data_IF_640964791112
#
_entry.id   IF_640964791112
#
_cell.length_a   1.000
_cell.length_b   1.000
_cell.length_c   1.000
_cell.angle_alpha   90.00
_cell.angle_beta   90.00
_cell.angle_gamma   90.00
#
_symmetry.space_group_name_H-M   'P 1'
#
loop_
_entity.id
_entity.type
_entity.pdbx_description
1 polymer ?
#
# COMPACT_ATOMS: atom_id res chain seq x y z
N UNK A 1 -16.04 56.23 -5.96
CA UNK A 1 -17.70 56.66 -5.75
C UNK A 1 -18.12 55.53 -4.49
N UNK A 2 -18.39 56.61 -3.62
CA UNK A 2 -19.49 56.05 -2.54
C UNK A 2 -19.67 54.47 -2.47
N UNK A 3 -19.52 54.03 -0.66
CA UNK A 3 -19.50 54.14 0.16
C UNK A 3 -20.84 53.40 1.48
N UNK A 4 -19.62 52.53 2.12
CA UNK A 4 -20.21 52.16 3.57
C UNK A 4 -21.80 51.12 3.99
N UNK A 5 -21.71 50.54 4.84
CA UNK A 5 -21.49 50.40 6.31
C UNK A 5 -21.62 49.01 6.52
N UNK A 6 -20.55 48.41 7.94
CA UNK A 6 -20.86 48.46 9.23
C UNK A 6 -22.70 47.72 9.26
N UNK A 7 -22.11 46.86 10.59
CA UNK A 7 -23.38 46.61 11.56
C UNK A 7 -22.43 45.62 12.99
N UNK A 8 -21.80 45.95 13.94
CA UNK A 8 -22.08 45.06 15.11
C UNK A 8 -22.74 45.35 16.15
N UNK A 9 -23.13 44.74 17.09
CA UNK A 9 -23.74 44.43 17.83
C UNK A 9 -23.70 43.73 19.33
N UNK A 10 -22.81 43.59 20.37
CA UNK A 10 -22.46 42.86 21.17
C UNK A 10 -23.98 43.04 22.25
N UNK A 11 -24.64 42.52 23.24
CA UNK A 11 -25.42 43.04 24.59
C UNK A 11 -25.11 41.31 25.41
N UNK A 12 -24.60 41.71 26.75
CA UNK A 12 -25.13 40.41 27.81
C UNK A 12 -26.35 40.60 28.68
N UNK A 13 -26.85 39.81 29.09
CA UNK A 13 -27.47 40.01 31.05
C UNK A 13 -27.88 39.03 30.79
N UNK A 14 -27.57 37.60 32.46
CA UNK A 14 -27.78 37.94 33.50
C UNK A 14 -28.50 37.02 34.35
N UNK A 15 -28.16 36.10 34.88
CA UNK A 15 -28.97 35.53 36.26
C UNK A 15 -30.31 35.48 36.77
N UNK A 16 -30.80 34.40 37.45
CA UNK A 16 -30.23 33.91 38.61
C UNK A 16 -31.64 32.93 39.45
N UNK A 17 -31.45 31.69 39.81
CA UNK A 17 -32.72 31.06 40.60
C UNK A 17 -32.42 29.51 40.96
N UNK A 18 -31.89 29.11 41.66
CA UNK A 18 -31.71 28.42 43.11
C UNK A 18 -32.95 27.34 43.44
N UNK A 19 -33.02 26.36 43.36
CA UNK A 19 -33.75 25.28 44.71
C UNK A 19 -33.04 23.73 44.61
N UNK A 20 -32.93 23.19 45.66
CA UNK A 20 -32.95 21.86 46.22
C UNK A 20 -33.74 21.40 46.74
N UNK A 21 -34.22 20.02 46.40
CA UNK A 21 -34.83 18.74 46.98
C UNK A 21 -33.75 17.59 46.52
N UNK A 22 -33.46 17.05 47.86
CA UNK A 22 -33.05 15.94 47.72
C UNK A 22 -33.68 14.79 48.13
N UNK A 23 -33.39 13.32 47.43
CA UNK A 23 -33.92 12.32 47.94
C UNK A 23 -33.22 11.21 46.84
N UNK A 24 -32.23 10.54 47.50
CA UNK A 24 -31.72 9.33 48.08
C UNK A 24 -32.38 8.07 46.57
N UNK A 25 -31.44 7.37 46.14
CA UNK A 25 -31.24 6.31 46.14
C UNK A 25 -30.61 5.15 44.83
N UNK A 26 -29.36 4.36 45.50
CA UNK A 26 -29.29 2.98 44.42
C UNK A 26 -27.80 3.20 43.96
N UNK A 27 -26.71 2.87 44.79
CA UNK A 27 -25.37 1.89 43.88
C UNK A 27 -25.56 1.41 43.28
N UNK A 28 -24.92 1.46 41.50
CA UNK A 28 -24.54 0.23 40.82
C UNK A 28 -22.94 0.71 40.16
N UNK A 29 -21.92 0.30 40.34
CA UNK A 29 -20.58 0.22 40.33
C UNK A 29 -20.16 0.80 38.70
N UNK A 30 -19.22 2.03 39.04
CA UNK A 30 -18.53 2.42 37.80
C UNK A 30 -17.44 2.92 38.87
N UNK A 31 -15.92 1.84 38.24
CA UNK A 31 -15.14 1.88 38.91
C UNK A 31 -14.14 3.23 38.72
N UNK A 32 -13.83 3.98 39.21
CA UNK A 32 -12.82 5.14 39.10
C UNK A 32 -11.66 4.71 38.90
N UNK A 33 -10.63 5.34 37.89
CA UNK A 33 -9.31 5.02 37.39
C UNK A 33 -8.40 5.56 38.63
N UNK A 34 -7.70 4.62 39.13
CA UNK A 34 -6.68 4.55 39.83
C UNK A 34 -5.46 5.65 38.96
N UNK A 35 -5.23 6.28 40.56
CA UNK A 35 -3.79 7.32 40.49
C UNK A 35 -2.46 7.26 39.17
N UNK A 36 -2.31 7.75 38.55
CA UNK A 36 -0.61 8.18 38.18
C UNK A 36 0.34 7.12 39.08
N UNK A 37 1.51 6.37 38.39
CA UNK A 37 2.28 6.36 38.94
C UNK A 37 3.29 7.59 38.46
N UNK A 38 3.69 8.31 39.02
CA UNK A 38 4.92 9.43 39.01
C UNK A 38 6.06 8.54 38.60
N UNK A 39 6.44 8.83 36.77
CA UNK A 39 7.53 8.05 36.80
C UNK A 39 9.05 9.12 36.57
N UNK A 40 9.94 8.79 37.49
CA UNK A 40 11.13 9.05 37.53
C UNK A 40 11.47 8.67 36.12
N UNK A 41 12.65 9.23 35.42
CA UNK A 41 13.56 9.23 34.45
C UNK A 41 13.77 7.38 33.65
N UNK A 42 12.96 7.71 32.54
CA UNK A 42 13.43 6.19 31.71
C UNK A 42 13.26 6.83 30.02
N UNK A 43 15.23 6.55 29.67
CA UNK A 43 15.41 6.39 28.65
C UNK A 43 14.31 6.49 27.32
N UNK A 44 14.02 7.29 26.39
CA UNK A 44 13.25 7.08 25.41
C UNK A 44 13.24 5.62 24.49
N UNK A 45 12.88 4.70 24.79
CA UNK A 45 12.97 3.11 23.87
C UNK A 45 12.08 3.61 22.69
N UNK A 46 12.93 3.75 21.66
CA UNK A 46 12.30 4.26 20.26
C UNK A 46 11.22 3.14 19.81
N UNK A 47 9.76 3.73 19.46
CA UNK A 47 8.65 2.72 19.35
C UNK A 47 9.41 1.80 18.43
N UNK A 48 9.62 0.46 18.33
CA UNK A 48 9.47 -0.38 17.51
C UNK A 48 8.16 -0.42 16.58
N UNK A 49 8.68 -1.11 15.47
CA UNK A 49 7.89 -1.01 14.00
C UNK A 49 6.76 -1.88 14.10
N UNK A 50 6.46 -2.52 14.90
CA UNK A 50 5.12 -3.77 14.81
C UNK A 50 4.20 -2.50 15.74
N UNK A 51 4.42 -1.85 16.82
CA UNK A 51 3.51 -1.21 17.56
C UNK A 51 3.16 0.13 16.32
N UNK A 52 3.95 0.73 16.01
CA UNK A 52 4.02 1.98 15.23
C UNK A 52 2.88 1.45 13.97
N UNK A 53 2.94 0.29 13.54
CA UNK A 53 2.25 -0.33 12.42
C UNK A 53 1.04 -0.77 13.21
N UNK A 54 0.64 -1.07 14.29
CA UNK A 54 -0.39 -1.34 14.96
C UNK A 54 -1.24 0.21 14.83
N UNK A 55 -0.19 0.84 15.69
CA UNK A 55 -0.93 2.45 15.61
C UNK A 55 -1.62 2.85 14.57
N UNK A 56 -0.77 3.16 13.70
CA UNK A 56 -1.11 3.65 12.08
C UNK A 56 -2.55 3.00 11.73
N UNK A 57 -2.34 1.70 12.14
CA UNK A 57 -3.82 0.43 11.00
C UNK A 57 -4.93 1.29 12.37
N UNK A 58 -5.00 1.48 13.69
CA UNK A 58 -6.12 1.89 14.71
C UNK A 58 -6.36 3.37 13.99
N UNK A 59 -5.45 4.44 13.55
CA UNK A 59 -5.77 5.55 12.83
C UNK A 59 -6.39 5.52 11.70
N UNK A 60 -6.11 4.45 10.59
CA UNK A 60 -6.61 4.13 9.25
C UNK A 60 -7.66 3.76 9.99
N UNK A 61 -8.66 2.89 10.57
CA UNK A 61 -9.87 2.58 10.78
C UNK A 61 -10.31 3.75 11.12
N UNK A 62 -9.83 4.15 12.46
CA UNK A 62 -11.15 5.66 12.88
C UNK A 62 -10.88 6.20 11.93
N UNK A 63 -10.19 6.80 10.89
CA UNK A 63 -11.04 7.99 9.83
C UNK A 63 -11.50 6.95 8.61
N UNK A 64 -11.34 6.03 8.20
CA UNK A 64 -11.59 5.46 7.02
C UNK A 64 -12.59 4.19 7.12
N UNK A 65 -12.44 4.25 8.06
CA UNK A 65 -13.79 2.79 7.74
C UNK A 65 -15.12 2.82 8.52
N UNK A 66 -15.85 2.81 7.04
CA UNK A 66 -17.42 3.40 7.10
C UNK A 66 -18.22 2.40 8.36
N UNK A 67 -19.20 2.98 9.15
CA UNK A 67 -19.62 2.09 10.02
C UNK A 67 -20.48 1.46 9.40
N UNK A 68 -20.85 0.08 10.11
CA UNK A 68 -21.45 -1.38 9.65
C UNK A 68 -21.58 -1.39 8.13
N UNK A 69 -19.96 -1.43 7.82
CA UNK A 69 -20.26 -2.10 6.35
C UNK A 69 -18.39 -2.37 6.38
N UNK A 70 -17.87 -3.40 5.55
CA UNK A 70 -16.48 -3.64 5.04
C UNK A 70 -15.86 -3.07 4.52
N UNK A 71 -15.90 -1.43 4.16
CA UNK A 71 -15.82 -0.42 3.14
C UNK A 71 -15.56 0.64 4.10
N UNK A 72 -14.37 1.51 3.35
CA UNK A 72 -13.70 2.58 3.55
C UNK A 72 -14.16 3.74 2.47
N UNK A 73 -13.63 4.47 3.45
CA UNK A 73 -13.62 6.39 2.71
C UNK A 73 -12.40 6.82 1.51
N UNK A 74 -12.26 7.10 0.48
CA UNK A 74 -11.04 7.18 -0.16
C UNK A 74 -10.55 7.82 0.49
N UNK A 75 -10.84 9.08 1.37
CA UNK A 75 -10.12 10.40 1.73
C UNK A 75 -11.01 10.55 3.10
N UNK A 76 -10.26 11.46 4.34
CA UNK A 76 -10.56 11.87 5.13
C UNK A 76 -11.83 12.81 5.13
N UNK A 77 -10.91 13.88 4.33
CA UNK A 77 -11.84 15.02 4.35
C UNK A 77 -12.78 14.60 3.10
N UNK A 78 -13.90 14.41 3.62
CA UNK A 78 -15.13 14.40 2.38
C UNK A 78 -15.48 15.31 2.30
N UNK A 79 -16.12 15.89 0.68
CA UNK A 79 -16.81 16.59 0.26
C UNK A 79 -18.32 16.24 -0.25
N UNK A 80 -19.33 16.72 -0.67
CA UNK A 80 -20.46 16.89 -0.85
C UNK A 80 -20.28 15.88 -2.81
N UNK A 81 -20.74 15.03 -2.61
CA UNK A 81 -20.97 14.86 -4.00
C UNK A 81 -19.60 13.84 -4.27
N UNK A 82 -18.82 13.33 -2.99
CA UNK A 82 -17.66 12.26 -3.00
C UNK A 82 -18.82 11.06 -3.45
N UNK A 83 -17.57 9.86 -3.76
CA UNK A 83 -17.97 8.66 -3.97
C UNK A 83 -18.36 8.15 -2.32
N UNK A 84 -19.04 6.88 -1.89
CA UNK A 84 -19.90 6.19 -0.83
C UNK A 84 -18.68 5.89 -0.22
N UNK A 85 -17.42 5.04 -1.15
CA UNK A 85 -16.39 4.29 -0.98
C UNK A 85 -15.42 4.28 -1.44
N UNK A 86 -14.38 4.09 -1.20
CA UNK A 86 -13.15 4.02 -1.50
C UNK A 86 -13.11 3.35 -3.39
N UNK A 87 -12.62 3.53 -3.98
CA UNK A 87 -12.00 2.75 -5.13
C UNK A 87 -11.31 1.23 -5.32
N UNK A 88 -11.13 0.78 -5.83
CA UNK A 88 -10.43 -0.53 -5.42
C UNK A 88 -9.20 -0.84 -5.33
N UNK A 89 -8.60 0.52 -5.41
CA UNK A 89 -7.14 0.19 -5.16
C UNK A 89 -6.73 0.57 -4.13
N UNK A 90 -7.30 2.02 -3.80
CA UNK A 90 -6.90 2.32 -2.25
C UNK A 90 -7.34 0.99 -1.22
N UNK A 91 -8.84 0.14 -1.75
CA UNK A 91 -8.88 -0.99 -0.68
C UNK A 91 -7.93 -1.69 -0.92
N UNK A 92 -7.55 -2.18 -1.82
CA UNK A 92 -5.94 -3.22 -2.07
C UNK A 92 -5.33 -2.68 -1.15
N UNK A 93 -4.94 -1.31 -0.79
CA UNK A 93 -3.50 -1.10 0.02
C UNK A 93 -4.34 -1.73 1.17
N UNK A 94 -5.10 -1.38 1.73
CA UNK A 94 -5.79 -1.82 3.22
C UNK A 94 -5.76 -3.54 3.52
N UNK A 95 -5.97 -4.29 2.32
CA UNK A 95 -5.53 -5.65 2.42
C UNK A 95 -3.79 -5.77 2.89
N UNK A 96 -2.97 -4.81 2.00
CA UNK A 96 -1.96 -5.41 1.73
C UNK A 96 -1.02 -4.88 3.51
N UNK A 97 -1.91 -3.70 3.54
CA UNK A 97 -1.48 -3.20 5.16
C UNK A 97 -1.96 -4.69 6.57
N UNK A 98 -3.26 -5.28 6.28
CA UNK A 98 -3.58 -6.52 7.04
C UNK A 98 -2.96 -7.80 7.02
N UNK A 99 -2.57 -8.05 5.56
CA UNK A 99 -1.71 -9.12 5.17
C UNK A 99 -0.08 -9.14 5.84
N UNK A 100 0.28 -7.87 5.68
CA UNK A 100 1.87 -7.31 6.50
C UNK A 100 1.85 -7.60 8.10
N UNK A 101 0.74 -7.08 8.60
CA UNK A 101 0.17 -7.20 9.99
C UNK A 101 0.02 -8.33 10.63
N UNK A 102 -0.97 -9.04 10.21
CA UNK A 102 -1.39 -10.77 9.97
C UNK A 102 0.15 -11.56 10.13
N UNK A 103 0.58 -11.32 9.16
CA UNK A 103 2.04 -11.97 9.02
C UNK A 103 2.85 -12.13 10.26
N UNK A 104 3.09 -10.72 11.26
CA UNK A 104 3.95 -10.76 12.07
C UNK A 104 3.42 -11.91 13.69
N UNK A 105 4.65 -12.35 13.74
CA UNK A 105 4.37 -13.87 15.17
C UNK A 105 4.15 -13.40 16.09
N UNK A 106 4.12 -12.15 16.86
CA UNK A 106 3.82 -11.53 17.65
C UNK A 106 2.59 -11.13 18.06
N UNK A 107 2.37 -10.15 16.53
CA UNK A 107 0.70 -9.77 16.95
C UNK A 107 -0.35 -10.03 16.15
N UNK A 108 0.41 -10.71 15.02
CA UNK A 108 -0.46 -11.49 13.69
C UNK A 108 -1.50 -12.00 13.71
N UNK A 109 -1.77 -13.01 14.90
CA UNK A 109 -3.13 -13.42 15.27
C UNK A 109 -4.27 -12.66 15.80
N UNK A 110 -3.86 -11.74 16.21
CA UNK A 110 -4.98 -10.73 16.53
C UNK A 110 -5.72 -9.83 15.22
N UNK A 111 -5.12 -9.90 13.88
CA UNK A 111 -5.06 -9.16 12.66
C UNK A 111 -6.26 -10.48 11.49
N UNK A 112 -5.90 -11.65 11.88
CA UNK A 112 -6.29 -12.37 11.13
C UNK A 112 -8.38 -12.34 10.98
N UNK A 113 -8.72 -12.02 11.93
CA UNK A 113 -10.29 -11.62 11.72
C UNK A 113 -10.60 -9.92 11.18
N UNK A 114 -9.70 -9.44 11.26
CA UNK A 114 -9.79 -7.94 11.17
C UNK A 114 -9.48 -8.24 9.21
N UNK A 115 -8.52 -8.78 8.81
CA UNK A 115 -7.92 -9.53 7.16
C UNK A 115 -9.59 -10.32 6.79
N UNK A 116 -9.85 -11.11 7.21
CA UNK A 116 -11.53 -12.08 7.15
C UNK A 116 -12.12 -10.87 6.69
N UNK A 117 -12.30 -10.09 7.43
CA UNK A 117 -13.14 -9.21 7.22
C UNK A 117 -13.09 -7.85 5.83
N UNK A 118 -11.76 -7.69 5.89
CA UNK A 118 -11.67 -6.96 4.62
C UNK A 118 -11.62 -7.63 3.53
N UNK A 119 -11.60 -8.86 3.09
CA UNK A 119 -11.64 -9.85 1.92
C UNK A 119 -12.65 -10.17 1.81
N UNK A 120 -13.12 -10.51 2.71
CA UNK A 120 -15.03 -10.39 2.34
C UNK A 120 -15.71 -9.09 2.06
N UNK A 121 -14.93 -8.37 2.26
CA UNK A 121 -15.95 -7.03 1.74
C UNK A 121 -15.02 -6.62 0.65
N UNK A 122 -13.90 -7.08 0.13
CA UNK A 122 -13.64 -7.01 -1.53
C UNK A 122 -14.73 -7.61 -2.41
N UNK A 123 -15.56 -8.41 -1.95
CA UNK A 123 -16.18 -9.33 -2.95
C UNK A 123 -17.60 -8.50 -3.53
N UNK A 124 -17.30 -6.98 -3.26
CA UNK A 124 -18.41 -5.99 -3.05
C UNK A 124 -17.99 -5.48 -4.83
N UNK A 125 -16.64 -5.47 -4.70
CA UNK A 125 -16.08 -5.15 -6.12
C UNK A 125 -16.13 -6.29 -6.89
N UNK A 126 -16.29 -7.54 -6.88
CA UNK A 126 -16.13 -8.87 -7.84
C UNK A 126 -17.32 -9.17 -8.94
N UNK A 127 -16.42 -9.15 -10.00
CA UNK A 127 -17.61 -9.36 -11.28
C UNK A 127 -17.73 -11.03 -11.99
N UNK A 128 -17.87 -11.59 -11.30
CA UNK A 128 -18.17 -13.29 -11.02
C UNK A 128 -19.06 -13.16 -12.82
N UNK A 129 -19.38 -12.17 -13.42
CA UNK A 129 -20.35 -12.51 -14.88
C UNK A 129 -19.30 -12.02 -15.99
N UNK A 130 -17.81 -11.50 -15.83
CA UNK A 130 -16.88 -11.54 -16.38
C UNK A 130 -15.98 -12.78 -16.91
N UNK A 131 -15.54 -12.63 -17.80
CA UNK A 131 -14.66 -13.62 -18.57
C UNK A 131 -13.37 -13.43 -18.99
N UNK A 132 -12.51 -13.68 -18.19
CA UNK A 132 -12.12 -14.39 -17.13
C UNK A 132 -13.05 -13.49 -15.79
N UNK A 133 -13.35 -13.72 -14.63
CA UNK A 133 -13.88 -13.00 -13.59
C UNK A 133 -12.77 -12.25 -12.96
N UNK A 134 -12.96 -10.78 -12.68
CA UNK A 134 -12.39 -9.93 -11.74
C UNK A 134 -12.74 -8.89 -11.08
N UNK A 135 -12.19 -8.19 -10.75
CA UNK A 135 -13.07 -6.91 -9.86
C UNK A 135 -12.77 -5.67 -10.54
N UNK A 136 -13.59 -5.31 -10.38
CA UNK A 136 -13.99 -3.64 -10.67
C UNK A 136 -13.28 -2.73 -10.37
N UNK A 137 -13.07 -1.54 -10.56
CA UNK A 137 -12.41 -0.35 -9.99
C UNK A 137 -13.70 0.12 -8.70
N UNK A 138 -14.19 -0.20 -8.49
CA UNK A 138 -15.63 0.53 -8.37
C UNK A 138 -16.56 -0.88 -7.52
N UNK A 139 -17.46 -0.14 -6.77
CA UNK A 139 -18.42 -1.48 -5.92
C UNK A 139 -19.60 -1.77 -6.79
N UNK A 140 -20.09 -3.26 -6.82
CA UNK A 140 -20.86 -3.70 -8.24
C UNK A 140 -22.29 -3.12 -7.74
N UNK A 141 -22.56 -2.57 -6.57
CA UNK A 141 -24.18 -2.03 -6.12
C UNK A 141 -24.18 -0.53 -6.23
N UNK A 142 -22.98 -0.07 -6.61
CA UNK A 142 -23.11 1.43 -7.48
C UNK A 142 -22.62 1.20 -8.99
N UNK A 143 -23.12 -0.12 -9.87
CA UNK A 143 -22.68 -0.07 -11.33
C UNK A 143 -21.35 -0.07 -11.86
N UNK A 144 -20.59 -0.88 -10.69
CA UNK A 144 -19.09 -1.10 -10.76
C UNK A 144 -18.04 0.05 -11.32
N UNK A 145 -17.39 -0.57 -12.56
CA UNK A 145 -16.15 0.58 -12.96
C UNK A 145 -15.38 -0.26 -14.15
N UNK A 146 -15.00 0.37 -14.15
CA UNK A 146 -13.80 -0.03 -15.40
C UNK A 146 -12.65 -0.90 -14.70
N UNK A 147 -12.29 -2.31 -15.17
CA UNK A 147 -11.37 -3.00 -14.99
C UNK A 147 -9.97 -2.51 -15.16
N UNK A 148 -9.35 -3.00 -14.24
CA UNK A 148 -7.80 -3.15 -14.42
C UNK A 148 -7.18 -3.87 -14.75
N UNK A 149 -6.00 -4.47 -15.20
CA UNK A 149 -5.33 -5.58 -15.05
C UNK A 149 -4.46 -5.64 -13.92
N UNK A 150 -3.40 -4.53 -13.85
CA UNK A 150 -2.75 -4.29 -12.29
C UNK A 150 -3.58 -4.34 -10.99
N UNK A 151 -4.84 -3.53 -10.92
CA UNK A 151 -5.54 -3.89 -10.27
C UNK A 151 -5.68 -5.21 -9.37
N UNK A 152 -5.91 -5.99 -10.67
CA UNK A 152 -6.04 -7.52 -9.94
C UNK A 152 -5.12 -8.06 -9.99
N UNK A 153 -3.68 -7.97 -10.70
CA UNK A 153 -2.48 -8.15 -10.13
C UNK A 153 -2.30 -8.19 -8.80
N UNK A 154 -2.47 -6.82 -8.12
CA UNK A 154 -1.92 -6.76 -7.13
C UNK A 154 -2.85 -7.10 -5.90
N UNK A 155 -4.52 -7.70 -6.48
CA UNK A 155 -4.77 -8.54 -5.71
C UNK A 155 -4.41 -10.08 -5.70
N UNK A 156 -4.11 -10.74 -6.57
CA UNK A 156 -3.50 -11.90 -7.32
C UNK A 156 -2.29 -12.08 -5.66
N UNK A 157 -1.33 -11.55 -5.32
CA UNK A 157 -0.61 -11.19 -4.62
C UNK A 157 -0.79 -11.01 -3.07
N UNK A 158 -1.63 -9.67 -3.27
CA UNK A 158 -2.57 -10.01 -1.46
C UNK A 158 -3.55 -11.00 -1.26
N UNK A 159 -3.53 -12.32 -2.04
CA UNK A 159 -4.18 -13.52 -2.15
C UNK A 159 -3.17 -14.36 -1.81
N UNK A 160 -2.20 -14.38 -2.63
CA UNK A 160 -1.03 -15.55 -2.30
C UNK A 160 -0.36 -14.96 -0.47
N UNK A 161 -0.45 -13.94 -0.23
CA UNK A 161 -0.22 -13.21 1.22
C UNK A 161 -1.54 -13.71 1.88
N UNK A 162 -2.56 -13.83 1.82
CA UNK A 162 -3.68 -14.47 2.41
C UNK A 162 -4.07 -15.58 2.97
N UNK A 163 -3.28 -16.18 1.36
CA UNK A 163 -2.98 -17.61 1.80
C UNK A 163 -2.46 -18.35 2.84
N UNK A 164 -0.75 -17.71 2.33
CA UNK A 164 -0.06 -17.96 3.46
C UNK A 164 -0.43 -18.03 5.18
N UNK A 165 -0.78 -16.71 5.14
CA UNK A 165 -1.47 -16.69 6.73
C UNK A 165 -2.66 -17.12 7.10
N UNK A 166 -3.53 -17.29 6.63
CA UNK A 166 -4.82 -17.66 6.79
C UNK A 166 -5.45 -19.78 6.66
N UNK A 167 -4.05 -19.97 5.50
CA UNK A 167 -4.30 -21.64 5.02
C UNK A 167 -5.21 -21.45 4.30
N UNK A 168 -6.32 -20.78 4.13
CA UNK A 168 -7.19 -21.15 3.56
C UNK A 168 -7.13 -21.39 1.18
N UNK A 169 -7.36 -22.36 0.84
CA UNK A 169 -7.09 -22.66 -0.50
C UNK A 169 -7.37 -21.63 -1.06
N UNK A 170 -9.13 -21.19 -0.86
CA UNK A 170 -9.58 -20.28 -1.77
C UNK A 170 -8.98 -19.11 -1.74
N UNK A 171 -7.99 -18.69 -1.17
CA UNK A 171 -7.61 -17.50 -1.40
C UNK A 171 -6.45 -17.71 -2.67
N UNK A 172 -5.97 -18.72 -2.44
CA UNK A 172 -4.61 -19.59 -3.61
C UNK A 172 -5.73 -19.89 -5.01
N UNK A 173 -6.68 -20.15 -4.59
CA UNK A 173 -8.05 -20.55 -6.28
C UNK A 173 -8.53 -18.77 -7.11
N UNK A 174 -8.32 -17.49 -5.64
CA UNK A 174 -8.61 -16.37 -6.55
C UNK A 174 -7.31 -15.92 -6.85
N UNK A 175 -5.93 -15.94 -6.38
CA UNK A 175 -4.90 -15.67 -6.96
C UNK A 175 -4.52 -16.55 -8.33
N UNK A 176 -5.05 -17.20 -8.76
CA UNK A 176 -4.62 -17.99 -9.72
C UNK A 176 -5.59 -17.40 -10.85
N UNK A 177 -6.89 -16.79 -10.47
CA UNK A 177 -7.72 -16.22 -11.21
C UNK A 177 -7.45 -15.06 -11.45
N UNK A 178 -6.97 -14.32 -10.86
CA UNK A 178 -6.25 -13.02 -10.55
C UNK A 178 -5.37 -12.66 -11.98
N UNK A 179 -4.36 -13.46 -11.88
CA UNK A 179 -3.15 -13.81 -12.69
C UNK A 179 -3.92 -14.40 -14.06
N UNK A 180 -5.01 -15.34 -14.44
CA UNK A 180 -5.52 -15.70 -15.78
C UNK A 180 -6.25 -14.13 -16.11
N UNK A 181 -7.32 -13.47 -15.33
CA UNK A 181 -7.46 -12.23 -15.57
C UNK A 181 -6.31 -10.97 -16.20
N UNK A 182 -5.41 -11.00 -15.44
CA UNK A 182 -4.18 -10.55 -15.95
C UNK A 182 -3.65 -11.09 -17.23
N UNK A 183 -3.57 -12.01 -17.69
CA UNK A 183 -2.95 -12.57 -18.82
C UNK A 183 -3.77 -12.74 -20.08
N UNK A 184 -5.18 -12.15 -19.79
CA UNK A 184 -6.37 -12.28 -20.72
C UNK A 184 -5.78 -10.56 -21.53
N UNK A 185 -4.90 -10.03 -20.83
CA UNK A 185 -4.43 -8.98 -21.95
C UNK A 185 -3.18 -9.25 -22.38
N UNK A 186 -3.05 -10.10 -22.37
CA UNK A 186 -1.25 -10.40 -22.90
C UNK A 186 -1.24 -10.23 -24.25
N UNK A 187 -1.20 -9.83 -25.10
CA UNK A 187 -1.83 -9.78 -26.60
C UNK A 187 -0.12 -9.96 -27.30
N UNK A 188 0.33 -10.36 -28.37
CA UNK A 188 1.60 -10.21 -29.68
C UNK A 188 1.70 -9.10 -30.22
N UNK A 189 0.61 -8.30 -30.15
CA UNK A 189 1.18 -6.83 -30.74
C UNK A 189 2.25 -6.33 -29.61
N UNK A 190 2.97 -5.25 -30.06
CA UNK A 190 4.36 -4.74 -29.53
C UNK A 190 5.01 -5.94 -28.72
N UNK A 191 5.46 -6.71 -29.26
CA UNK A 191 6.30 -7.77 -29.35
C UNK A 191 5.67 -8.57 -27.98
N UNK A 192 4.38 -8.67 -27.54
CA UNK A 192 3.79 -9.20 -25.97
C UNK A 192 3.47 -8.06 -25.11
N UNK A 193 3.21 -8.78 -23.97
CA UNK A 193 3.01 -7.39 -22.72
C UNK A 193 1.65 -7.54 -22.48
N UNK A 194 1.29 -6.88 -21.37
CA UNK A 194 -0.37 -6.58 -21.19
C UNK A 194 -0.67 -5.46 -20.94
N UNK A 195 -1.56 -5.14 -21.81
CA UNK A 195 -2.21 -3.78 -21.51
C UNK A 195 -2.32 -3.11 -20.35
N UNK A 196 -2.62 -2.00 -19.63
CA UNK A 196 -2.97 -1.34 -18.94
C UNK A 196 -4.38 -2.06 -18.26
N UNK A 197 -5.56 -1.58 -19.75
CA UNK A 197 -7.41 -1.72 -18.64
C UNK A 197 -7.79 -2.49 -19.68
N UNK A 198 -8.58 -3.08 -19.02
CA UNK A 198 -9.56 -4.07 -20.19
C UNK A 198 -10.29 -2.91 -21.26
N UNK A 199 -10.12 -3.83 -22.50
CA UNK A 199 -10.72 -2.81 -23.61
C UNK A 199 -10.42 -1.46 -23.80
N UNK A 200 -8.99 -1.24 -23.47
CA UNK A 200 -8.34 -0.26 -23.95
C UNK A 200 -6.45 -1.18 -24.85
N UNK A 201 -6.67 -0.96 -25.43
CA UNK A 201 -5.42 -1.82 -26.19
C UNK A 201 -4.62 -0.23 -26.50
N UNK A 202 -4.29 0.81 -26.03
CA UNK A 202 -3.19 1.78 -26.29
C UNK A 202 -2.22 1.80 -26.04
N UNK A 203 -1.69 1.48 -24.57
CA UNK A 203 -0.93 1.44 -23.46
C UNK A 203 -0.43 0.07 -22.93
N UNK A 204 0.50 -0.45 -23.55
CA UNK A 204 1.28 -1.87 -22.53
C UNK A 204 2.08 -1.26 -20.71
N UNK A 205 1.73 -1.31 -19.93
CA UNK A 205 2.73 -0.67 -19.33
C UNK A 205 3.41 -1.65 -18.04
N UNK A 206 4.50 -1.04 -17.77
CA UNK A 206 5.55 -1.94 -16.70
C UNK A 206 4.19 -2.01 -15.41
N UNK A 207 3.61 -1.44 -15.25
CA UNK A 207 2.80 -1.35 -13.96
C UNK A 207 1.69 -2.68 -14.05
N UNK A 208 1.36 -3.21 -14.83
CA UNK A 208 0.28 -4.23 -15.88
C UNK A 208 1.11 -5.41 -15.76
N UNK A 209 3.00 -5.33 -16.31
CA UNK A 209 3.66 -6.40 -16.42
C UNK A 209 4.28 -6.76 -14.96
N UNK A 210 5.03 -5.87 -14.53
CA UNK A 210 6.04 -6.11 -13.04
C UNK A 210 5.31 -7.09 -12.50
N UNK A 211 4.28 -6.41 -11.93
CA UNK A 211 3.40 -7.48 -10.47
C UNK A 211 3.05 -8.61 -11.38
N UNK A 212 2.34 -8.23 -12.31
CA UNK A 212 1.71 -10.45 -13.61
C UNK A 212 3.13 -11.13 -13.02
N UNK A 213 4.55 -10.65 -13.64
CA UNK A 213 5.89 -11.87 -13.20
C UNK A 213 6.01 -12.03 -12.12
N UNK A 214 5.64 -11.50 -11.11
CA UNK A 214 5.75 -11.26 -9.53
C UNK A 214 4.78 -12.02 -9.01
N UNK A 215 3.51 -12.01 -9.62
CA UNK A 215 2.65 -12.96 -9.09
C UNK A 215 2.73 -14.43 -9.89
N UNK A 216 3.12 -14.69 -10.86
CA UNK A 216 3.37 -16.09 -11.64
C UNK A 216 4.36 -16.65 -10.95
N UNK A 217 5.60 -15.86 -10.44
CA UNK A 217 6.96 -16.71 -9.62
C UNK A 217 6.14 -16.92 -8.25
N UNK A 218 5.30 -15.80 -7.81
CA UNK A 218 4.73 -16.66 -6.33
C UNK A 218 3.59 -17.82 -6.31
N UNK A 219 2.81 -17.87 -7.82
CA UNK A 219 1.83 -19.18 -7.97
C UNK A 219 2.88 -19.98 -7.99
N UNK A 220 3.95 -19.91 -9.12
CA UNK A 220 4.82 -20.95 -9.12
C UNK A 220 5.23 -21.76 -7.97
N UNK A 221 5.50 -20.95 -6.62
CA UNK A 221 6.54 -21.06 -5.15
C UNK A 221 5.34 -21.69 -4.48
N UNK A 222 4.55 -22.29 -4.84
CA UNK A 222 2.57 -22.63 -4.18
C UNK A 222 2.31 -23.60 -4.47
N UNK A 223 2.89 -23.89 -6.16
CA UNK A 223 2.07 -24.66 -6.73
C UNK A 223 2.90 -25.89 -7.86
N UNK A 224 4.44 -25.42 -7.69
CA UNK A 224 5.31 -25.52 -8.93
C UNK A 224 4.76 -26.41 -10.00
N UNK A 225 3.86 -25.17 -10.72
CA UNK A 225 3.05 -24.98 -12.30
C UNK A 225 4.09 -24.52 -12.81
N UNK A 226 4.48 -25.32 -14.05
CA UNK A 226 6.04 -24.72 -14.72
C UNK A 226 5.50 -23.71 -15.63
N UNK A 227 4.26 -23.66 -16.05
CA UNK A 227 3.42 -22.80 -16.73
C UNK A 227 3.30 -21.24 -16.07
N UNK A 228 3.88 -20.96 -15.03
CA UNK A 228 3.63 -19.61 -13.77
C UNK A 228 5.38 -19.79 -14.38
N UNK A 229 6.37 -20.40 -14.34
CA UNK A 229 7.56 -19.80 -14.37
C UNK A 229 7.71 -19.39 -16.00
N UNK A 230 7.07 -20.13 -17.05
CA UNK A 230 7.54 -19.61 -17.95
C UNK A 230 6.43 -18.18 -18.54
N UNK A 231 5.39 -18.23 -17.62
CA UNK A 231 5.05 -16.38 -17.82
C UNK A 231 5.55 -15.55 -17.48
N UNK A 232 6.17 -15.43 -16.24
CA UNK A 232 7.03 -14.54 -15.46
C UNK A 232 8.08 -14.65 -16.28
N UNK A 233 8.90 -15.47 -17.10
CA UNK A 233 10.00 -15.11 -17.65
C UNK A 233 9.79 -14.56 -18.46
N UNK A 234 8.88 -14.75 -19.68
CA UNK A 234 8.20 -14.46 -20.55
C UNK A 234 8.03 -12.86 -20.49
N UNK A 235 6.90 -12.87 -19.40
CA UNK A 235 7.05 -11.22 -19.36
C UNK A 235 8.16 -9.96 -18.89
N UNK A 236 8.97 -10.55 -18.17
CA UNK A 236 10.19 -10.36 -17.95
C UNK A 236 10.79 -9.76 -19.15
N UNK A 237 10.92 -10.75 -19.85
CA UNK A 237 11.93 -10.51 -21.33
C UNK A 237 11.17 -9.34 -22.31
N UNK A 238 9.96 -9.08 -22.18
CA UNK A 238 9.17 -8.04 -23.05
C UNK A 238 9.14 -6.75 -22.28
N UNK A 239 9.12 -6.88 -21.10
CA UNK A 239 9.94 -5.23 -20.00
C UNK A 239 11.68 -5.04 -20.28
N UNK A 240 12.27 -5.98 -20.22
CA UNK A 240 13.30 -5.58 -20.99
C UNK A 240 14.03 -4.30 -21.71
N UNK A 241 13.07 -4.15 -22.70
CA UNK A 241 13.63 -2.43 -23.43
C UNK A 241 12.85 -1.53 -22.97
N UNK A 242 12.16 -1.45 -21.40
CA UNK A 242 11.50 -0.42 -20.99
C UNK A 242 12.59 0.09 -19.57
N UNK A 243 14.13 -0.85 -19.51
CA UNK A 243 14.79 -0.82 -18.58
C UNK A 243 15.78 0.83 -19.43
N UNK A 244 15.79 2.03 -18.67
CA UNK A 244 16.92 2.66 -19.08
C UNK A 244 17.73 2.65 -19.12
N UNK A 245 18.48 2.59 -20.24
CA UNK A 245 19.79 2.37 -20.41
C UNK A 245 20.70 3.72 -19.59
N UNK A 246 19.93 4.16 -18.83
CA UNK A 246 21.48 5.41 -18.03
C UNK A 246 21.05 5.61 -16.91
N UNK A 247 19.73 5.58 -16.64
CA UNK A 247 19.65 5.35 -14.91
C UNK A 247 19.06 3.83 -14.51
N UNK A 248 18.99 2.46 -15.61
CA UNK A 248 18.74 1.23 -15.21
C UNK A 248 17.42 1.55 -14.12
N UNK A 249 16.83 2.41 -14.49
CA UNK A 249 15.38 1.97 -13.78
C UNK A 249 14.48 1.86 -14.61
N UNK A 250 13.15 1.73 -14.44
CA UNK A 250 12.46 1.09 -15.65
C UNK A 250 10.92 2.30 -15.91
N UNK A 251 11.14 2.51 -17.24
CA UNK A 251 10.41 3.71 -17.84
C UNK A 251 8.95 3.27 -17.74
N UNK A 252 8.04 3.62 -17.88
CA UNK A 252 6.28 3.62 -17.42
C UNK A 252 5.63 2.82 -18.32
N UNK A 253 5.44 2.66 -19.59
CA UNK A 253 4.86 2.33 -20.79
C UNK A 253 5.29 2.36 -22.29
N UNK A 254 4.52 2.09 -22.98
CA UNK A 254 5.25 1.37 -24.51
C UNK A 254 3.81 1.62 -24.93
N UNK A 255 3.31 2.74 -25.63
CA UNK A 255 1.89 2.81 -26.29
C UNK A 255 2.01 2.36 -27.96
N UNK A 256 0.70 1.77 -28.63
CA UNK A 256 0.60 1.16 -29.58
C UNK A 256 1.13 2.26 -30.64
N UNK A 257 1.65 3.18 -30.56
CA UNK A 257 2.37 4.14 -32.00
C UNK A 257 4.19 4.11 -31.99
N UNK A 258 4.20 3.15 -30.82
CA UNK A 258 6.11 2.82 -30.75
C UNK A 258 6.20 3.78 -29.52
N UNK A 259 5.38 5.04 -29.12
CA UNK A 259 5.95 5.65 -28.06
C UNK A 259 6.61 4.75 -26.66
N UNK A 260 7.56 5.50 -25.93
CA UNK A 260 7.87 5.04 -24.92
C UNK A 260 7.50 6.01 -23.96
N UNK A 261 6.58 5.80 -23.14
CA UNK A 261 7.01 7.14 -21.55
C UNK A 261 7.92 6.68 -20.30
N UNK A 262 8.55 7.38 -20.47
CA UNK A 262 10.21 7.40 -19.65
C UNK A 262 9.45 8.13 -18.32
N UNK A 263 8.98 8.32 -18.27
CA UNK A 263 8.74 8.60 -16.61
C UNK A 263 9.24 7.30 -15.53
N UNK A 264 9.51 7.61 -14.60
CA UNK A 264 10.17 6.88 -13.74
C UNK A 264 9.08 6.64 -12.18
N UNK A 265 8.67 5.14 -12.26
CA UNK A 265 8.24 5.29 -10.78
C UNK A 265 8.82 4.35 -9.49
N UNK A 266 8.71 4.47 -8.61
CA UNK A 266 9.56 3.20 -8.05
C UNK A 266 9.20 2.05 -7.92
N UNK A 267 7.66 1.26 -7.73
CA UNK A 267 7.00 0.86 -7.70
C UNK A 267 7.32 -0.23 -9.27
N UNK A 268 7.62 0.58 -10.29
CA UNK A 268 7.89 0.24 -11.39
C UNK A 268 9.11 -0.56 -11.85
N UNK A 269 9.99 -0.39 -10.76
CA UNK A 269 11.22 -0.44 -10.81
C UNK A 269 11.01 -1.82 -9.37
N UNK A 270 10.59 -1.68 -8.93
CA UNK A 270 10.34 -2.79 -7.29
C UNK A 270 9.99 -3.74 -7.85
N UNK A 271 8.80 -3.86 -8.84
CA UNK A 271 8.24 -4.99 -9.11
C UNK A 271 9.97 -6.24 -10.16
N UNK A 272 10.45 -5.56 -11.25
CA UNK A 272 11.26 -6.42 -11.66
C UNK A 272 12.34 -6.56 -10.80
N UNK A 273 12.82 -6.03 -9.82
CA UNK A 273 13.63 -6.16 -8.59
C UNK A 273 12.92 -7.24 -7.68
N UNK A 274 11.84 -7.17 -7.77
CA UNK A 274 11.30 -8.50 -6.72
C UNK A 274 11.18 -9.65 -7.52
N UNK A 275 11.02 -9.68 -8.86
CA UNK A 275 11.26 -10.97 -9.77
C UNK A 275 12.27 -11.43 -9.90
N UNK A 276 13.29 -10.61 -10.24
CA UNK A 276 14.61 -11.17 -10.10
C UNK A 276 15.04 -11.71 -8.77
N UNK A 277 15.02 -11.34 -7.68
CA UNK A 277 15.16 -11.94 -6.40
C UNK A 277 14.24 -13.66 -6.68
N UNK A 278 13.29 -13.52 -6.70
CA UNK A 278 12.31 -14.56 -7.20
C UNK A 278 12.95 -15.87 -7.53
N UNK A 279 13.44 -15.11 -9.31
CA UNK A 279 13.92 -16.25 -10.31
C UNK A 279 15.23 -16.96 -10.20
N UNK A 280 16.05 -16.02 -8.97
CA UNK A 280 17.66 -16.51 -8.56
C UNK A 280 17.27 -17.72 -7.18
N UNK A 281 16.41 -17.81 -6.86
CA UNK A 281 15.79 -18.37 -5.83
C UNK A 281 15.28 -19.92 -6.51
N UNK A 282 14.55 -19.67 -7.20
CA UNK A 282 13.66 -20.70 -7.84
C UNK A 282 15.06 -21.56 -8.92
N UNK A 283 16.07 -20.81 -9.75
CA UNK A 283 16.49 -21.43 -10.50
C UNK A 283 18.00 -21.53 -10.33
N UNK A 284 18.28 -20.94 -9.53
CA UNK A 284 19.89 -20.56 -8.69
C UNK A 284 20.63 -19.82 -10.17
N UNK A 285 20.01 -19.02 -11.30
CA UNK A 285 21.42 -18.89 -11.99
C UNK A 285 21.35 -17.52 -11.37
N UNK A 286 22.78 -17.01 -11.21
CA UNK A 286 23.42 -16.24 -10.53
C UNK A 286 23.19 -14.73 -11.57
N UNK A 287 22.65 -14.85 -12.59
CA UNK A 287 22.53 -13.49 -13.23
C UNK A 287 21.05 -12.44 -13.18
N UNK A 288 20.26 -13.35 -12.57
CA UNK A 288 18.99 -12.69 -11.81
C UNK A 288 19.66 -12.38 -10.86
N UNK A 289 19.98 -12.86 -9.56
CA UNK A 289 21.02 -11.90 -8.54
C UNK A 289 21.70 -10.89 -8.95
N UNK A 290 22.72 -10.79 -9.84
CA UNK A 290 23.41 -9.69 -10.30
C UNK A 290 21.77 -8.53 -10.69
N UNK A 291 21.15 -8.64 -11.49
CA UNK A 291 20.54 -7.83 -12.05
C UNK A 291 19.48 -6.95 -10.94
N UNK A 292 18.72 -8.22 -9.98
CA UNK A 292 18.06 -7.75 -8.62
C UNK A 292 18.81 -6.79 -7.63
N UNK A 293 20.37 -6.66 -7.61
CA UNK A 293 21.37 -5.96 -6.96
C UNK A 293 21.66 -4.55 -8.04
N UNK A 294 21.54 -4.63 -8.84
CA UNK A 294 21.68 -3.78 -10.37
C UNK A 294 20.89 -2.95 -9.95
N UNK A 295 18.95 -3.22 -9.98
CA UNK A 295 17.84 -2.57 -9.77
C UNK A 295 17.70 -2.17 -8.50
N UNK A 296 18.22 -2.83 -7.13
CA UNK A 296 18.34 -1.89 -5.75
C UNK A 296 19.54 -0.99 -5.84
N UNK A 297 20.07 -0.99 -6.39
CA UNK A 297 21.33 0.41 -6.14
C UNK A 297 21.06 1.63 -7.20
N UNK A 298 20.61 1.26 -8.13
CA UNK A 298 20.12 1.51 -9.04
C UNK A 298 18.80 3.15 -8.84
N UNK A 299 18.10 2.07 -8.33
CA UNK A 299 16.53 2.59 -7.32
C UNK A 299 16.71 3.44 -6.64
N UNK A 300 17.77 3.02 -5.71
CA UNK A 300 17.63 3.66 -4.30
C UNK A 300 18.87 5.16 -5.12
N UNK A 301 19.79 5.36 -5.87
CA UNK A 301 20.56 6.03 -6.43
C UNK A 301 19.34 7.40 -7.36
N UNK A 302 18.55 6.83 -7.80
CA UNK A 302 16.88 7.42 -8.55
C UNK A 302 16.42 8.04 -7.86
N UNK A 303 15.86 7.62 -7.01
CA UNK A 303 14.73 7.87 -6.32
C UNK A 303 14.70 8.03 -4.76
N UNK A 304 16.16 8.29 -4.18
CA UNK A 304 16.07 8.63 -3.03
C UNK A 304 17.78 9.62 -3.00
N UNK A 305 17.52 10.65 -3.94
CA UNK A 305 18.59 11.40 -4.08
C UNK A 305 18.96 12.30 -2.88
N UNK A 306 19.68 12.80 -2.54
CA UNK A 306 20.57 14.02 -1.21
C UNK A 306 19.46 14.91 -1.87
N UNK A 307 18.79 15.32 -0.65
CA UNK A 307 17.98 16.61 -0.17
C UNK A 307 19.25 17.68 -0.18
N UNK A 308 18.94 18.69 -0.73
CA UNK A 308 19.77 19.93 -0.41
C UNK A 308 19.33 20.38 0.98
N UNK A 309 18.45 20.86 1.57
CA UNK A 309 18.62 21.31 2.47
C UNK A 309 19.12 20.47 4.17
N UNK A 310 18.49 19.29 4.18
CA UNK A 310 18.42 18.15 5.44
C UNK A 310 20.24 17.60 5.01
N UNK A 311 20.75 17.19 4.07
CA UNK A 311 21.80 16.20 3.31
C UNK A 311 20.95 15.05 3.51
N UNK A 312 19.70 14.55 3.94
CA UNK A 312 19.22 13.39 4.27
C UNK A 312 19.01 12.99 2.21
N UNK A 313 18.69 11.35 2.68
CA UNK A 313 17.95 11.06 1.41
C UNK A 313 16.78 10.97 1.24
N UNK A 314 15.76 11.04 0.28
CA UNK A 314 14.16 10.96 0.88
C UNK A 314 13.75 9.83 -0.33
N UNK A 315 12.95 9.02 -0.60
CA UNK A 315 12.22 8.54 -1.28
C UNK A 315 11.16 9.81 -1.86
N UNK A 316 9.96 9.35 -2.66
CA UNK A 316 9.45 10.86 -3.16
C UNK A 316 7.76 9.84 -2.68
N UNK A 317 7.23 10.82 -2.77
CA UNK A 317 5.85 11.33 -2.03
C UNK A 317 4.58 10.72 -2.36
N UNK A 318 5.13 9.18 -2.39
CA UNK A 318 4.44 8.48 -3.08
C UNK A 318 4.72 7.14 -2.14
N UNK A 319 3.38 7.13 -0.53
CA UNK A 319 4.55 5.80 -0.01
C UNK A 319 3.86 4.54 -0.54
N UNK A 320 2.34 4.50 -1.00
CA UNK A 320 2.13 3.35 -1.72
C UNK A 320 3.51 2.20 -2.94
N UNK A 321 4.06 3.80 -3.94
CA UNK A 321 5.20 3.02 -4.80
C UNK A 321 6.13 2.64 -3.91
N UNK A 322 6.56 3.67 -2.62
CA UNK A 322 7.62 3.18 -2.30
C UNK A 322 7.48 1.87 -1.07
N UNK A 323 6.33 1.50 -1.00
CA UNK A 323 5.63 0.19 -0.42
C UNK A 323 6.23 -1.06 -1.28
N UNK A 324 5.91 -1.13 -2.23
CA UNK A 324 6.34 -1.57 -3.73
C UNK A 324 7.47 -2.15 -3.84
N UNK A 325 8.15 -0.92 -3.74
CA UNK A 325 9.73 -0.67 -3.86
C UNK A 325 10.37 -1.67 -2.65
N UNK A 326 10.00 -1.46 -1.73
CA UNK A 326 10.44 -2.31 -0.53
C UNK A 326 10.20 -3.43 -0.65
N UNK A 327 9.11 -4.02 -1.08
CA UNK A 327 8.57 -5.35 -1.44
C UNK A 327 10.03 -6.14 -1.51
N UNK A 328 10.67 -5.57 -3.25
CA UNK A 328 11.78 -6.12 -3.87
C UNK A 328 13.07 -6.12 -3.25
N UNK A 329 13.28 -4.86 -2.26
CA UNK A 329 14.23 -4.69 -1.64
C UNK A 329 14.32 -5.63 -0.15
N UNK A 330 13.21 -6.47 0.46
CA UNK A 330 12.96 -7.65 1.36
C UNK A 330 13.12 -8.69 0.77
N UNK A 331 12.84 -8.81 -0.79
CA UNK A 331 13.03 -10.01 -1.68
C UNK A 331 14.66 -10.48 -1.85
N UNK A 332 15.16 -9.26 -2.60
CA UNK A 332 16.68 -9.19 -2.06
C UNK A 332 17.72 -9.56 -1.05
N UNK A 333 17.11 -9.28 -0.08
CA UNK A 333 17.85 -9.22 0.69
C UNK A 333 17.39 -10.98 1.41
N UNK A 334 16.51 -11.24 1.74
CA UNK A 334 15.95 -12.51 1.93
C UNK A 334 16.79 -13.75 1.18
N UNK A 335 17.39 -13.41 -0.24
CA UNK A 335 17.71 -14.02 -1.21
C UNK A 335 19.22 -14.11 -1.46
N UNK A 336 19.74 -12.94 -1.13
CA UNK A 336 21.02 -12.68 -1.44
C UNK A 336 22.06 -13.21 0.00
N UNK A 337 22.56 -13.78 -0.34
CA UNK A 337 23.87 -14.22 0.76
C UNK A 337 24.24 -13.48 1.98
N UNK A 338 24.29 -11.98 1.21
CA UNK A 338 25.52 -11.04 1.76
C UNK A 338 24.29 -10.13 2.48
N UNK A 339 23.02 -10.08 2.53
CA UNK A 339 22.33 -9.56 3.68
C UNK A 339 22.21 -8.32 3.65
N UNK A 340 22.70 -7.67 2.29
CA UNK A 340 22.70 -6.24 2.76
C UNK A 340 21.21 -5.57 2.65
N UNK A 341 21.60 -4.46 3.91
CA UNK A 341 20.37 -3.51 4.91
C UNK A 341 20.29 -2.62 3.95
N UNK A 342 21.48 -2.01 3.46
CA UNK A 342 21.47 -0.48 3.05
C UNK A 342 20.10 0.01 2.68
N UNK A 343 19.62 -0.20 1.88
CA UNK A 343 17.90 0.35 0.91
C UNK A 343 16.90 0.00 2.13
N UNK A 344 16.67 -1.04 2.89
CA UNK A 344 15.98 -1.11 3.73
C UNK A 344 16.14 -0.15 4.95
N UNK A 345 17.23 -0.23 5.67
CA UNK A 345 17.44 0.60 6.48
C UNK A 345 17.43 2.82 5.95
N UNK A 346 17.86 2.56 4.82
CA UNK A 346 17.02 3.35 3.95
C UNK A 346 15.98 4.26 3.93
N UNK A 347 14.73 3.06 3.85
CA UNK A 347 13.38 3.24 3.87
C UNK A 347 12.91 2.95 5.41
N UNK A 348 13.48 2.68 6.68
CA UNK A 348 13.33 2.60 8.12
C UNK A 348 13.89 4.07 8.17
N UNK A 349 14.75 4.95 7.89
CA UNK A 349 14.98 6.07 8.09
C UNK A 349 14.25 7.25 8.06
N UNK A 350 13.74 6.95 6.44
CA UNK A 350 12.99 7.61 6.54
C UNK A 350 11.62 7.88 7.01
N UNK A 351 11.33 6.43 7.24
CA UNK A 351 9.89 6.03 8.12
C UNK A 351 9.96 7.17 9.35
N UNK A 352 11.40 6.73 10.31
CA UNK A 352 11.60 7.24 11.25
C UNK A 352 11.40 9.04 11.34
N UNK A 353 12.17 9.45 10.22
CA UNK A 353 11.85 10.95 9.98
C UNK A 353 10.58 11.50 9.92
N UNK A 354 9.76 10.88 8.95
CA UNK A 354 8.05 10.47 8.85
C UNK A 354 7.35 10.50 9.83
N UNK A 355 7.54 9.70 10.96
CA UNK A 355 6.81 9.69 12.41
C UNK A 355 7.06 10.53 13.08
N UNK A 356 8.45 11.61 13.07
CA UNK A 356 8.51 12.70 14.26
C UNK A 356 7.81 14.02 13.41
N UNK A 357 7.72 14.15 12.06
CA UNK A 357 7.66 15.30 10.84
C UNK A 357 6.81 15.46 9.73
N UNK A 358 6.31 14.46 9.43
CA UNK A 358 5.16 13.84 8.64
C UNK A 358 3.96 13.49 9.04
N UNK A 359 3.73 13.04 10.67
CA UNK A 359 2.85 13.08 11.12
C UNK A 359 1.93 13.99 11.61
N UNK A 360 0.36 14.06 11.17
CA UNK A 360 -0.27 14.96 12.36
C UNK A 360 -0.83 14.70 13.37
N UNK A 361 -1.40 15.71 13.93
CA UNK A 361 -2.17 15.51 14.93
C UNK A 361 -3.26 14.77 15.45
N UNK A 362 -3.77 14.17 14.55
CA UNK A 362 -4.96 13.00 14.53
C UNK A 362 -4.11 11.65 14.09
N UNK A 363 -2.98 11.62 13.65
CA UNK A 363 -2.35 10.75 13.51
C UNK A 363 -2.24 10.39 12.48
N UNK A 364 -2.92 10.96 11.32
CA UNK A 364 -2.83 10.52 9.69
C UNK A 364 -1.21 11.15 9.00
N UNK A 365 -0.51 10.61 8.23
CA UNK A 365 0.73 10.63 7.18
C UNK A 365 0.60 11.59 6.04
N UNK A 366 1.19 12.76 6.27
CA UNK A 366 1.76 13.70 5.04
C UNK A 366 2.44 12.27 3.94
N UNK A 367 1.93 12.19 2.39
CA UNK A 367 3.26 11.38 1.88
C UNK A 367 4.38 11.90 1.24
N UNK A 368 4.68 13.53 1.67
CA UNK A 368 6.13 14.05 2.05
C UNK A 368 6.72 13.71 3.20
N UNK A 369 7.40 12.47 3.35
CA UNK A 369 8.45 11.89 4.39
C UNK A 369 9.24 12.65 4.84
N UNK A 370 9.76 14.15 3.97
CA UNK A 370 10.40 15.03 4.70
C UNK A 370 9.87 16.04 5.44
N UNK A 371 8.54 15.80 5.56
CA UNK A 371 7.62 16.89 6.97
C UNK A 371 7.60 18.39 6.17
N UNK A 372 8.47 18.94 4.75
CA UNK A 372 8.22 20.53 4.43
C UNK A 372 7.03 20.30 3.69
N UNK A 373 6.05 20.10 3.31
CA UNK A 373 5.00 19.91 2.80
C UNK A 373 4.47 21.12 4.40
N UNK A 374 4.41 20.61 5.63
CA UNK A 374 4.16 21.20 6.44
C UNK A 374 2.46 20.41 6.76
N UNK A 375 2.30 19.30 6.53
CA UNK A 375 1.31 18.56 6.91
C UNK A 375 -0.18 19.46 6.06
N UNK A 376 0.40 20.19 4.80
CA UNK A 376 -0.85 21.62 4.69
C UNK A 376 -1.23 20.88 3.52
N UNK A 377 -1.22 19.95 2.73
CA UNK A 377 -2.00 19.30 2.15
C UNK A 377 -3.13 18.55 3.23
N UNK A 378 -4.81 19.29 2.81
CA UNK A 378 -5.96 18.47 3.34
C UNK A 378 -5.84 16.89 2.88
N UNK A 379 -5.65 16.60 1.45
CA UNK A 379 -5.64 15.33 1.14
C UNK A 379 -4.52 14.65 1.54
N UNK A 380 -5.47 13.24 2.49
CA UNK A 380 -5.08 12.46 3.38
C UNK A 380 -6.21 11.18 2.69
N UNK A 381 -5.39 10.57 1.69
CA UNK A 381 -5.71 9.48 0.79
C UNK A 381 -5.79 7.93 1.36
N UNK A 382 -6.63 7.26 1.38
CA UNK A 382 -6.91 5.94 1.95
C UNK A 382 -5.63 4.94 1.95
N UNK A 383 -4.93 4.65 0.33
CA UNK A 383 -3.91 4.29 -0.16
C UNK A 383 -2.84 4.12 0.44
N UNK A 384 -2.17 5.63 0.57
CA UNK A 384 -1.04 6.52 1.63
C UNK A 384 -1.12 5.97 3.03
N UNK A 385 -2.30 5.71 3.88
CA UNK A 385 -1.93 5.69 5.14
C UNK A 385 -1.90 4.17 5.08
N UNK A 386 -2.81 3.49 4.17
CA UNK A 386 -2.76 2.18 4.21
C UNK A 386 -1.16 1.37 3.81
N UNK A 387 -0.37 2.20 2.91
CA UNK A 387 1.06 2.10 2.69
C UNK A 387 1.79 2.24 3.54
N UNK A 388 1.61 3.14 5.02
CA UNK A 388 2.19 3.97 5.96
C UNK A 388 2.56 2.55 6.84
N UNK A 389 1.21 2.08 6.96
CA UNK A 389 0.78 0.36 7.79
C UNK A 389 1.70 -0.72 7.60
N UNK A 390 1.53 -1.36 5.99
CA UNK A 390 2.40 -2.05 5.54
C UNK A 390 3.67 -2.11 5.62
N UNK A 391 4.30 -0.67 5.26
CA UNK A 391 5.61 -0.19 5.18
C UNK A 391 6.09 -0.61 6.64
N UNK A 392 5.65 -0.08 8.34
CA UNK A 392 6.02 -0.66 9.36
C UNK A 392 6.17 -2.04 9.60
N UNK A 393 5.09 -2.71 9.19
CA UNK A 393 4.56 -4.30 9.53
C UNK A 393 5.72 -4.84 8.59
N UNK A 394 6.12 -4.82 7.71
CA UNK A 394 7.13 -5.31 6.86
C UNK A 394 8.47 -5.15 7.07
N UNK A 395 8.55 -3.89 8.06
CA UNK A 395 9.79 -3.52 8.87
C UNK A 395 9.70 -4.29 9.79
N UNK A 396 9.25 -4.32 10.74
CA UNK A 396 9.26 -5.02 11.77
C UNK A 396 9.15 -6.80 11.91
N UNK A 397 8.95 -6.72 11.08
CA UNK A 397 9.26 -8.69 10.70
C UNK A 397 10.93 -8.57 10.44
N UNK A 398 11.44 -10.06 11.56
CA UNK A 398 12.24 -10.40 11.62
C UNK A 398 13.03 -11.69 10.15
N UNK A 399 13.46 -10.83 9.10
CA UNK A 399 13.85 -11.52 7.85
C UNK A 399 15.19 -12.22 7.78
#
# INVERSE_FOLDING_TARGET
>A
MYSRRHFLVQALWLALGTCLVAACRRESGLARPAAQPTRSGKESRSMDNAQRAEETYAILVQHFAIPNTRLFYEHVDRKDGDRFCSGLWPYSGVISALNALAALPEVGPRYHAALRNVLEGLEAYYDAQADPPAYDSYIRADGGGQKYYDDNEWLGLEFVEAFRTLGDPAYLTKAEEMLRFALSGWSPAMGGGIYWRQHDETTKNTCSNGPAAVLALELYRETGRRDYLDWATRILEWLAPLKSPDSLVYWDSLSVTGNIDRRTFTYNTGTPLHANALLHRITGDPRYLEEARALAAASYAHFAPVDALSGKRFFPDTPWFNAVLLRGYLALYATDPLRDRTYIDAMQRNLDHAWAHARAADGTFSPDWSGRSGLTSPHRWLLDQAAMVELYARLAHTW
#
